data_IF_034468960096
#
_entry.id   IF_034468960096
#
_cell.length_a   1.000
_cell.length_b   1.000
_cell.length_c   1.000
_cell.angle_alpha   90.00
_cell.angle_beta   90.00
_cell.angle_gamma   90.00
#
_symmetry.space_group_name_H-M   'P 1'
#
loop_
_entity.id
_entity.type
_entity.pdbx_description
1 polymer ?
#
# COMPACT_ATOMS: atom_id res chain seq x y z
N UNK A 1 20.41 -22.49 -11.87
CA UNK A 1 20.73 -21.65 -12.92
C UNK A 1 20.02 -20.32 -12.08
N UNK A 2 21.42 -19.13 -12.56
CA UNK A 2 20.94 -18.02 -12.12
C UNK A 2 19.77 -17.47 -12.46
N UNK A 3 18.91 -16.32 -12.03
CA UNK A 3 18.02 -15.68 -12.89
C UNK A 3 18.75 -14.31 -12.69
N UNK A 4 19.72 -13.73 -13.50
CA UNK A 4 19.75 -12.29 -13.50
C UNK A 4 18.77 -11.25 -13.65
N UNK A 5 18.59 -10.30 -12.59
CA UNK A 5 17.86 -9.04 -12.62
C UNK A 5 18.39 -8.19 -13.66
N UNK A 6 18.01 -8.27 -15.07
CA UNK A 6 17.70 -6.99 -15.80
C UNK A 6 17.02 -6.02 -15.48
N UNK A 7 16.95 -4.97 -14.92
CA UNK A 7 16.13 -4.26 -14.63
C UNK A 7 16.86 -3.10 -15.93
N UNK A 8 16.18 -2.81 -17.02
CA UNK A 8 16.57 -2.02 -18.09
C UNK A 8 16.80 -1.01 -17.73
N UNK A 9 17.97 -0.03 -18.22
CA UNK A 9 18.27 1.21 -17.76
C UNK A 9 17.74 2.14 -17.94
N UNK A 10 16.35 1.40 -19.23
CA UNK A 10 15.60 2.83 -19.24
C UNK A 10 14.10 3.05 -18.84
N UNK A 11 13.93 1.86 -17.60
CA UNK A 11 12.87 1.82 -16.72
C UNK A 11 13.83 2.48 -15.03
N UNK A 12 14.67 2.10 -14.71
CA UNK A 12 15.72 2.94 -14.06
C UNK A 12 15.81 4.53 -14.20
N UNK A 13 16.13 4.93 -15.62
CA UNK A 13 15.83 6.58 -15.95
C UNK A 13 14.87 7.00 -15.71
N UNK A 14 13.73 6.54 -15.98
CA UNK A 14 12.53 6.99 -15.89
C UNK A 14 12.03 6.93 -14.67
N UNK A 15 12.13 5.97 -13.97
CA UNK A 15 11.86 5.97 -12.05
C UNK A 15 12.68 7.35 -11.78
N UNK A 16 13.81 7.39 -12.06
CA UNK A 16 14.72 8.57 -11.63
C UNK A 16 14.23 10.00 -12.45
N UNK A 17 13.68 10.07 -13.32
CA UNK A 17 13.27 11.10 -13.48
C UNK A 17 11.38 11.34 -12.87
N UNK A 18 11.05 10.60 -12.73
CA UNK A 18 9.42 10.84 -12.09
C UNK A 18 9.20 11.80 -10.75
N UNK A 19 8.76 12.71 -11.12
CA UNK A 19 8.31 13.81 -10.23
C UNK A 19 8.05 13.25 -9.22
N UNK A 20 7.00 12.27 -9.04
CA UNK A 20 6.50 11.81 -8.05
C UNK A 20 7.12 11.01 -6.64
N UNK A 21 8.40 10.90 -7.79
CA UNK A 21 9.33 9.44 -6.95
C UNK A 21 10.36 10.50 -5.70
N UNK A 22 10.68 11.35 -6.80
CA UNK A 22 10.96 12.68 -5.50
C UNK A 22 10.46 13.10 -4.67
N UNK A 23 9.06 13.59 -5.07
CA UNK A 23 8.28 14.30 -4.39
C UNK A 23 7.84 13.03 -3.11
N UNK A 24 7.61 12.02 -3.50
CA UNK A 24 7.91 10.78 -2.11
C UNK A 24 8.64 11.38 -1.32
N UNK A 25 9.78 11.02 -1.89
CA UNK A 25 11.22 10.62 -0.97
C UNK A 25 11.25 12.53 0.23
N UNK A 26 10.67 13.47 -0.53
CA UNK A 26 11.01 14.95 0.06
C UNK A 26 9.57 15.12 0.91
N UNK A 27 8.60 13.80 0.99
CA UNK A 27 7.53 13.96 1.89
C UNK A 27 7.42 13.31 2.89
N UNK A 28 8.25 12.34 2.69
CA UNK A 28 8.76 10.92 3.55
C UNK A 28 7.43 10.09 3.47
N UNK A 29 7.38 9.79 2.33
CA UNK A 29 6.18 8.77 1.51
C UNK A 29 7.19 7.70 1.03
N UNK A 30 6.60 6.33 1.80
CA UNK A 30 7.13 4.79 1.39
C UNK A 30 7.20 4.86 -0.10
N UNK A 31 6.07 5.52 -1.29
CA UNK A 31 5.77 5.07 -2.66
C UNK A 31 5.70 6.17 -2.53
N UNK A 32 5.39 6.32 -4.41
CA UNK A 32 4.42 7.55 -5.52
C UNK A 32 3.47 7.19 -5.20
N UNK A 33 3.03 5.70 -4.78
CA UNK A 33 1.44 5.60 -4.89
C UNK A 33 0.83 6.34 -4.01
N UNK A 34 1.32 6.57 -2.89
CA UNK A 34 0.77 7.44 -1.71
C UNK A 34 -0.36 8.40 -2.03
N UNK A 35 0.22 9.65 -3.16
CA UNK A 35 -0.46 10.65 -3.78
C UNK A 35 -1.74 10.01 -4.54
N UNK A 36 -1.56 8.83 -5.01
CA UNK A 36 -3.38 8.76 -5.76
C UNK A 36 -3.99 8.72 -4.46
N UNK A 37 -4.01 8.25 -3.13
CA UNK A 37 -4.84 7.92 -2.27
C UNK A 37 -5.27 9.35 -1.98
N UNK A 38 -3.69 10.25 -1.70
CA UNK A 38 -3.91 12.26 -1.15
C UNK A 38 -4.98 12.49 -1.77
N UNK A 39 -5.02 12.22 -3.60
CA UNK A 39 -5.71 13.13 -4.43
C UNK A 39 -7.31 12.89 -4.51
N UNK A 40 -7.32 11.10 -4.54
CA UNK A 40 -8.51 10.36 -3.76
C UNK A 40 -9.69 10.80 -2.68
N UNK A 41 -8.85 11.12 -1.79
CA UNK A 41 -9.07 11.56 -0.51
C UNK A 41 -9.73 12.96 -0.24
N UNK A 42 -8.74 13.65 -0.99
CA UNK A 42 -8.89 15.28 -0.83
C UNK A 42 -10.18 15.60 -1.97
N UNK A 43 -10.30 14.30 -2.84
CA UNK A 43 -11.61 15.25 -3.55
C UNK A 43 -12.86 14.05 -3.10
N UNK A 44 -12.98 12.81 -2.69
CA UNK A 44 -14.20 11.81 -2.35
C UNK A 44 -14.16 12.18 -0.82
N UNK A 45 -13.05 12.72 0.42
CA UNK A 45 -13.33 12.83 1.51
C UNK A 45 -13.38 11.34 2.11
N UNK A 46 -12.59 10.27 1.37
CA UNK A 46 -12.92 8.62 1.86
C UNK A 46 -12.54 8.41 3.37
N UNK A 47 -11.76 9.22 3.78
CA UNK A 47 -10.87 8.77 5.06
C UNK A 47 -10.94 9.78 6.31
N UNK A 48 -12.11 9.11 7.23
CA UNK A 48 -11.79 10.56 8.10
C UNK A 48 -11.32 9.91 9.71
N UNK A 49 -11.04 10.68 10.39
CA UNK A 49 -10.32 10.42 11.38
C UNK A 49 -11.17 9.07 12.19
N UNK A 50 -10.39 8.45 12.79
CA UNK A 50 -10.97 6.81 13.64
C UNK A 50 -11.62 5.87 12.56
N UNK A 51 -11.52 6.10 11.40
CA UNK A 51 -12.10 5.20 10.36
C UNK A 51 -11.31 3.79 10.37
N UNK A 52 -11.85 2.87 10.19
CA UNK A 52 -11.37 1.59 10.01
C UNK A 52 -10.90 1.50 8.60
N UNK A 53 -9.69 1.10 8.28
CA UNK A 53 -9.76 0.68 6.90
C UNK A 53 -8.43 -0.05 6.36
N UNK A 54 -9.41 -0.88 5.61
CA UNK A 54 -8.63 -2.56 5.17
C UNK A 54 -7.18 -1.75 3.34
N UNK A 55 -6.14 -1.98 3.32
CA UNK A 55 -5.16 -1.85 2.91
C UNK A 55 -4.92 -3.04 1.80
N UNK A 56 -5.23 -3.82 0.90
CA UNK A 56 -5.20 -4.45 0.38
C UNK A 56 -3.64 -4.15 -1.11
N UNK A 57 -3.03 -5.40 -0.72
CA UNK A 57 -1.82 -5.02 -1.43
C UNK A 57 -1.22 -4.23 -1.18
N UNK A 58 -1.04 -3.88 0.18
CA UNK A 58 -0.15 -2.67 0.92
C UNK A 58 1.34 -2.46 0.45
N UNK A 59 1.69 -3.25 0.14
CA UNK A 59 3.72 -3.44 0.14
C UNK A 59 3.64 -2.34 -1.00
N UNK A 60 4.24 -1.40 -0.98
CA UNK A 60 5.12 -0.94 0.47
C UNK A 60 4.84 0.06 1.49
N UNK A 61 3.60 0.25 1.72
CA UNK A 61 3.06 0.72 2.75
C UNK A 61 2.28 2.25 2.38
N UNK A 62 2.73 2.71 0.87
CA UNK A 62 2.33 3.73 0.67
C UNK A 62 0.85 4.47 1.20
N UNK A 63 -0.38 3.36 0.57
CA UNK A 63 -1.84 3.73 0.86
C UNK A 63 -1.90 3.84 2.46
N UNK A 64 -0.89 2.66 3.33
CA UNK A 64 -1.11 2.19 4.15
C UNK A 64 -0.84 3.92 4.85
N UNK A 65 0.45 4.41 5.03
CA UNK A 65 0.93 5.38 5.58
C UNK A 65 0.17 6.81 5.66
N UNK A 66 -0.65 7.08 4.40
CA UNK A 66 -1.61 7.99 3.93
C UNK A 66 -2.76 7.81 4.98
N UNK A 67 -3.30 6.92 5.31
CA UNK A 67 -4.39 6.02 6.23
C UNK A 67 -4.29 6.73 7.70
N UNK A 68 -2.91 5.92 8.01
CA UNK A 68 -2.63 6.25 9.27
C UNK A 68 -2.17 7.52 9.97
N UNK A 69 -1.71 8.63 8.53
CA UNK A 69 -1.47 9.96 8.67
C UNK A 69 -3.01 10.56 8.71
N UNK A 70 -3.85 10.38 8.18
CA UNK A 70 -5.45 11.09 8.59
C UNK A 70 -5.96 10.57 9.62
N UNK A 71 -5.16 9.86 10.44
CA UNK A 71 -6.04 9.14 11.43
C UNK A 71 -6.71 8.06 11.64
N UNK A 72 -6.71 7.07 10.86
CA UNK A 72 -7.57 5.51 10.55
C UNK A 72 -6.75 4.65 11.38
N UNK A 73 -7.34 3.79 11.98
CA UNK A 73 -6.96 2.45 11.86
C UNK A 73 -6.75 1.56 10.91
N UNK A 74 -5.92 0.89 10.80
CA UNK A 74 -5.18 0.44 9.30
C UNK A 74 -4.57 -1.25 9.60
N UNK A 75 -5.49 -1.70 8.56
CA UNK A 75 -5.01 -2.93 8.64
C UNK A 75 -4.88 -3.38 7.16
N UNK A 76 -3.31 -3.39 6.78
CA UNK A 76 -2.32 -4.11 5.76
C UNK A 76 -2.38 -5.44 5.06
N UNK A 77 -2.41 -5.35 4.22
CA UNK A 77 -2.32 -6.91 3.81
C UNK A 77 -1.66 -7.17 1.97
N UNK A 78 -0.57 -7.75 2.39
CA UNK A 78 0.30 -8.64 1.23
C UNK A 78 1.09 -9.58 0.98
N UNK A 79 1.45 -10.05 -0.16
CA UNK A 79 1.99 -11.21 -0.29
C UNK A 79 4.17 -10.84 0.18
N UNK A 80 4.03 -9.77 0.09
CA UNK A 80 5.65 -9.14 0.51
C UNK A 80 5.53 -8.56 1.95
N UNK A 81 6.24 -8.47 2.19
CA UNK A 81 6.90 -8.38 3.83
C UNK A 81 6.73 -6.13 3.37
N UNK A 82 6.19 -5.92 4.42
CA UNK A 82 6.05 -4.43 4.85
C UNK A 82 6.87 -3.85 6.51
N UNK A 83 7.89 -2.79 5.98
CA UNK A 83 7.99 -2.70 6.75
C UNK A 83 6.82 -2.04 7.96
N UNK A 84 7.29 -2.25 9.39
CA UNK A 84 6.61 -1.72 10.34
C UNK A 84 6.03 -0.41 10.24
N UNK A 85 4.93 0.27 10.30
CA UNK A 85 4.10 1.33 10.35
C UNK A 85 3.96 1.66 11.38
N UNK A 86 4.03 2.55 12.47
CA UNK A 86 3.67 2.73 13.77
C UNK A 86 1.58 3.41 13.09
N UNK A 87 1.31 2.62 14.48
CA UNK A 87 -0.28 2.19 14.52
C UNK A 87 -1.37 1.97 13.03
N UNK A 88 -0.38 0.92 12.46
CA UNK A 88 -1.10 -0.19 11.22
C UNK A 88 -0.58 -1.35 11.88
N UNK A 89 -1.29 -2.63 11.55
CA UNK A 89 -1.47 -3.46 11.66
C UNK A 89 -1.78 -4.29 10.10
N UNK A 90 -0.10 -5.16 10.16
CA UNK A 90 0.24 -5.63 8.56
C UNK A 90 0.17 -6.84 8.86
N UNK A 91 -0.04 -7.46 7.86
CA UNK A 91 -0.21 -9.11 7.65
C UNK A 91 0.32 -9.45 6.34
N UNK A 92 1.43 -10.33 6.53
CA UNK A 92 1.96 -11.14 5.52
C UNK A 92 1.07 -12.15 4.91
N UNK A 93 0.89 -12.44 3.90
CA UNK A 93 -0.52 -13.27 3.37
C UNK A 93 -1.00 -13.04 1.62
N UNK A 94 -1.86 -14.24 1.30
CA UNK A 94 -2.84 -13.86 0.44
C UNK A 94 -3.81 -13.89 0.81
N UNK A 95 -4.31 -12.91 0.34
CA UNK A 95 -5.79 -12.19 0.94
C UNK A 95 -6.94 -13.02 0.36
N UNK A 96 -6.51 -13.71 -0.47
CA UNK A 96 -7.47 -14.89 -1.17
C UNK A 96 -7.68 -15.95 -0.14
N UNK A 97 -6.57 -16.14 0.50
CA UNK A 97 -6.50 -17.81 1.66
C UNK A 97 -7.51 -16.86 2.86
N UNK A 98 -8.38 -18.26 2.81
CA UNK A 98 -9.37 -17.90 4.13
C UNK A 98 -8.70 -18.22 5.59
N UNK A 99 -7.46 -18.43 5.91
CA UNK A 99 -6.39 -18.36 7.09
C UNK A 99 -6.51 -16.93 7.34
N UNK A 100 -5.54 -16.08 6.09
CA UNK A 100 -5.41 -14.51 6.26
C UNK A 100 -6.51 -14.00 6.36
N UNK A 101 -7.77 -14.08 5.62
CA UNK A 101 -9.23 -13.40 5.79
C UNK A 101 -9.38 -13.72 7.12
N UNK A 102 -9.51 -14.29 7.91
CA UNK A 102 -10.04 -14.81 9.14
C UNK A 102 -8.84 -14.27 10.18
N UNK A 103 -7.59 -13.89 9.85
CA UNK A 103 -6.54 -13.50 10.78
C UNK A 103 -6.81 -11.55 10.62
N UNK A 104 -7.38 -11.16 9.33
CA UNK A 104 -7.95 -9.84 8.73
C UNK A 104 -9.25 -9.55 10.05
N UNK A 105 -10.03 -10.70 9.86
CA UNK A 105 -11.37 -10.43 10.99
C UNK A 105 -10.73 -10.42 12.41
N UNK A 106 -10.02 -11.46 12.94
CA UNK A 106 -9.51 -11.29 14.27
C UNK A 106 -8.76 -10.06 14.37
N UNK A 107 -8.13 -9.36 13.69
CA UNK A 107 -7.76 -8.26 13.84
C UNK A 107 -8.26 -6.80 13.99
N UNK A 108 -9.38 -6.75 13.52
CA UNK A 108 -11.11 -5.76 12.94
C UNK A 108 -11.45 -6.50 14.67
N UNK A 109 -11.50 -7.14 15.48
CA UNK A 109 -12.12 -6.97 16.43
C UNK A 109 -14.06 -6.79 16.32
N UNK A 110 -14.00 -7.29 15.44
CA UNK A 110 -15.79 -7.25 15.09
C UNK A 110 -15.99 -5.55 15.04
N UNK A 111 -14.82 -4.62 15.07
CA UNK A 111 -14.58 -3.24 14.31
C UNK A 111 -15.46 -3.63 12.85
N UNK A 112 -16.66 -2.44 12.34
CA UNK A 112 -17.32 -2.72 10.86
C UNK A 112 -15.83 -2.16 10.01
N UNK A 113 -15.64 -2.25 8.67
CA UNK A 113 -14.40 -1.25 8.00
C UNK A 113 -15.82 -0.90 7.06
N UNK A 114 -14.76 1.05 7.48
CA UNK A 114 -15.54 1.93 6.45
C UNK A 114 -14.88 1.60 4.82
N UNK A 115 -13.96 1.59 4.92
CA UNK A 115 -13.05 1.84 3.63
C UNK A 115 -12.17 0.37 3.69
N UNK A 116 -12.47 -0.52 2.07
CA UNK A 116 -10.96 -1.00 1.62
C UNK A 116 -10.73 -0.32 0.21
N UNK A 117 -10.04 -0.24 0.43
CA UNK A 117 -8.88 0.38 -1.05
C UNK A 117 -7.45 -0.80 -0.99
N UNK A 118 -7.19 -0.37 -2.55
CA UNK A 118 -5.70 -1.12 -3.32
C UNK A 118 -5.64 -0.93 -4.67
N UNK A 119 -4.14 -0.84 -4.54
CA UNK A 119 -3.12 -0.28 -5.59
C UNK A 119 -2.42 -1.24 -6.14
N UNK A 120 -3.25 -2.82 -6.16
CA UNK A 120 -2.36 -3.89 -6.60
C UNK A 120 -2.40 -3.53 -8.31
N UNK A 121 -1.21 -3.89 -8.90
CA UNK A 121 -0.54 -4.25 -9.79
C UNK A 121 0.11 -5.33 -10.22
N UNK A 122 0.25 -6.44 -11.36
CA UNK A 122 0.70 -7.22 -11.47
C UNK A 122 2.36 -6.60 -12.09
N UNK A 123 3.45 -7.52 -11.50
CA UNK A 123 4.60 -6.95 -11.67
C UNK A 123 4.98 -7.42 -13.32
N UNK A 124 5.17 -6.11 -13.99
CA UNK A 124 5.60 -5.80 -15.17
C UNK A 124 7.10 -6.29 -15.57
N UNK A 125 6.59 -7.55 -16.56
CA UNK A 125 8.02 -8.37 -16.99
C UNK A 125 8.58 -7.75 -18.28
N UNK A 126 7.95 -6.68 -18.83
CA UNK A 126 8.50 -5.85 -19.93
C UNK A 126 8.58 -6.39 -21.28
N UNK A 127 7.52 -7.55 -21.61
CA UNK A 127 7.05 -8.45 -22.73
C UNK A 127 5.95 -8.06 -22.78
N UNK A 128 5.49 -7.02 -23.95
CA UNK A 128 4.54 -7.25 -24.44
C UNK A 128 4.64 -7.78 -25.85
#
# INVERSE_FOLDING_TARGET
MQRAWYSSKAWLQRQARDPYVKAAKSNQFRARSAFKLIQLDQKYKLIKRGSVVVDVGAAPGGFTQVAVNKGATVIGVDLLPIEPIPNAHLIQGDFTKPSIQKTIMDALEGRPVDLVCSDMAPSFSGTL
#
